data_IF_278777642939
#
_entry.id   IF_278777642939
#
_cell.length_a   1.000
_cell.length_b   1.000
_cell.length_c   1.000
_cell.angle_alpha   90.00
_cell.angle_beta   90.00
_cell.angle_gamma   90.00
#
_symmetry.space_group_name_H-M   'P 1'
#
loop_
_entity.id
_entity.type
_entity.pdbx_description
1 polymer ?
#
# COMPACT_ATOMS: atom_id res chain seq x y z
N UNK A 1 -1.23 47.64 -5.16
CA UNK A 1 -1.43 47.07 -4.79
C UNK A 1 -1.46 46.14 -4.65
N UNK A 2 -1.08 46.22 -4.68
CA UNK A 2 -1.09 45.79 -5.10
C UNK A 2 -0.51 44.51 -4.78
N UNK A 3 -0.40 44.58 -4.93
CA UNK A 3 0.09 43.57 -5.63
C UNK A 3 -0.13 42.68 -5.29
N UNK A 4 -0.04 42.35 -5.53
CA UNK A 4 -0.17 41.95 -5.47
C UNK A 4 0.33 41.18 -5.32
N UNK A 5 0.20 40.94 -5.65
CA UNK A 5 0.05 40.28 -5.93
C UNK A 5 0.78 39.41 -6.26
N UNK A 6 0.78 39.71 -6.53
CA UNK A 6 0.66 38.39 -6.34
C UNK A 6 0.92 37.33 -6.58
N UNK A 7 1.08 37.81 -6.24
CA UNK A 7 1.28 36.76 -6.26
C UNK A 7 1.18 36.29 -6.02
N UNK A 8 1.01 35.96 -5.84
CA UNK A 8 0.83 35.26 -6.51
C UNK A 8 0.59 34.40 -6.86
N UNK A 9 0.99 34.32 -6.78
CA UNK A 9 1.31 33.35 -6.77
C UNK A 9 1.08 33.07 -7.10
N UNK A 10 1.06 33.05 -7.25
CA UNK A 10 1.51 32.43 -8.22
C UNK A 10 1.86 31.89 -8.70
N UNK A 11 1.00 32.92 -8.25
CA UNK A 11 1.28 31.60 -8.06
C UNK A 11 2.10 31.14 -9.84
N UNK A 12 2.09 30.78 -9.16
CA UNK A 12 3.31 30.18 -10.41
C UNK A 12 2.23 29.16 -11.25
N UNK A 13 2.19 29.99 -12.75
CA UNK A 13 1.04 29.15 -13.79
C UNK A 13 1.58 27.83 -14.30
N UNK A 14 3.07 27.35 -14.29
CA UNK A 14 4.35 26.67 -14.60
C UNK A 14 3.29 25.45 -13.33
N UNK A 15 3.39 25.89 -12.22
CA UNK A 15 3.29 24.40 -11.33
C UNK A 15 1.56 24.46 -11.76
N UNK A 16 0.86 25.65 -11.76
CA UNK A 16 -0.72 24.50 -12.10
C UNK A 16 -0.74 23.97 -13.08
N UNK A 17 -0.13 24.50 -14.44
CA UNK A 17 -0.38 23.57 -15.17
C UNK A 17 0.50 22.14 -15.76
N UNK A 18 1.05 21.69 -14.38
CA UNK A 18 1.93 20.96 -14.12
C UNK A 18 0.81 19.97 -13.40
N UNK A 19 0.31 18.77 -13.69
CA UNK A 19 -0.21 17.75 -12.39
C UNK A 19 0.36 17.54 -11.36
N UNK A 20 -0.11 17.68 -10.23
CA UNK A 20 0.24 17.40 -9.19
C UNK A 20 -0.01 15.91 -8.63
N UNK A 21 1.37 14.88 -8.58
CA UNK A 21 1.11 13.83 -8.15
C UNK A 21 0.32 13.23 -6.92
N UNK A 22 -0.19 12.46 -6.68
CA UNK A 22 -0.86 12.02 -5.20
C UNK A 22 0.34 11.64 -4.59
N UNK A 23 0.23 11.54 -3.49
CA UNK A 23 0.65 11.11 -2.41
C UNK A 23 0.48 9.12 -2.70
N UNK A 24 1.23 8.33 -2.30
CA UNK A 24 1.49 6.87 -2.59
C UNK A 24 0.08 6.15 -1.58
N UNK A 25 -0.69 5.56 -2.25
CA UNK A 25 -1.44 4.83 -1.52
C UNK A 25 -1.04 3.52 -1.27
N UNK A 26 -1.51 3.43 0.39
CA UNK A 26 -1.10 1.69 1.34
C UNK A 26 -2.22 1.63 1.79
N UNK A 27 -2.87 0.42 1.32
CA UNK A 27 -3.96 -0.20 1.93
C UNK A 27 -3.38 -1.10 3.36
N UNK A 28 -3.57 -1.13 4.68
CA UNK A 28 -3.87 -1.98 5.31
C UNK A 28 -4.40 -2.64 5.96
N UNK A 29 -4.57 -3.79 5.81
CA UNK A 29 -5.98 -4.64 5.72
C UNK A 29 -5.28 -5.80 7.14
N UNK A 30 -6.04 -5.50 8.15
CA UNK A 30 -5.55 -5.80 9.08
C UNK A 30 -6.95 -6.13 10.39
N UNK A 31 -7.16 -6.95 11.39
CA UNK A 31 -8.40 -7.14 11.77
C UNK A 31 -8.46 -6.58 13.24
N UNK A 32 -6.84 -5.92 14.02
CA UNK A 32 -6.33 -5.56 14.74
C UNK A 32 -6.12 -4.17 14.63
N UNK A 33 -7.03 -3.19 15.64
CA UNK A 33 -7.06 -1.92 15.41
C UNK A 33 -5.81 -1.25 15.67
N UNK A 34 -5.01 -1.45 16.80
CA UNK A 34 -3.84 -1.26 17.09
C UNK A 34 -2.64 -1.06 16.04
N UNK A 35 -2.63 -2.09 15.03
CA UNK A 35 -1.62 -2.83 14.01
C UNK A 35 -1.84 -1.35 13.09
N UNK A 36 -3.18 -1.18 12.84
CA UNK A 36 -3.13 0.04 11.84
C UNK A 36 -3.00 1.76 12.71
N UNK A 37 -3.01 1.92 14.37
CA UNK A 37 -2.50 2.89 14.38
C UNK A 37 -0.76 2.74 14.50
N UNK A 38 0.00 1.72 14.86
CA UNK A 38 0.62 1.96 14.70
C UNK A 38 1.61 2.12 13.32
N UNK A 39 1.13 1.07 12.32
CA UNK A 39 1.44 1.83 10.76
C UNK A 39 1.46 2.80 10.40
N UNK A 40 0.37 3.39 11.00
CA UNK A 40 -0.01 4.91 10.51
C UNK A 40 0.73 6.12 11.09
N UNK A 41 1.47 5.98 12.50
CA UNK A 41 2.27 6.57 13.01
C UNK A 41 3.51 6.31 11.94
N UNK A 42 3.90 5.54 11.71
CA UNK A 42 5.64 5.05 11.20
C UNK A 42 5.18 5.64 9.85
N UNK A 43 4.06 5.29 9.04
CA UNK A 43 4.11 5.25 7.55
C UNK A 43 3.54 6.99 6.92
N UNK A 44 2.81 7.37 7.93
CA UNK A 44 2.38 9.01 8.12
C UNK A 44 3.42 10.26 8.00
N UNK A 45 5.10 9.38 8.58
CA UNK A 45 5.62 10.56 8.46
C UNK A 45 6.73 10.33 6.80
N UNK A 46 6.67 9.48 6.09
CA UNK A 46 7.03 8.89 5.05
C UNK A 46 6.94 9.79 4.02
N UNK A 47 8.19 10.06 3.30
CA UNK A 47 8.26 10.58 1.63
C UNK A 47 8.98 9.44 1.31
N UNK A 48 8.67 9.63 0.10
CA UNK A 48 9.03 8.90 -1.34
C UNK A 48 8.91 9.69 -2.34
N UNK A 49 10.23 10.22 -3.22
CA UNK A 49 9.80 10.95 -4.56
C UNK A 49 9.19 12.40 -3.89
N UNK A 50 9.30 12.87 -2.96
CA UNK A 50 8.35 13.73 -2.81
C UNK A 50 6.99 14.27 -2.61
N UNK A 51 6.49 12.45 -2.38
CA UNK A 51 5.16 12.37 -1.90
C UNK A 51 5.05 11.80 -0.60
N UNK A 52 4.02 12.08 -0.33
CA UNK A 52 3.58 11.16 1.47
C UNK A 52 2.91 10.20 0.76
N UNK A 53 2.55 9.56 2.14
CA UNK A 53 1.66 8.57 2.24
C UNK A 53 -0.22 8.65 2.47
N UNK A 54 -0.83 8.10 1.78
CA UNK A 54 -2.40 8.00 1.83
C UNK A 54 -2.65 6.79 1.94
N UNK A 55 -2.91 6.65 3.55
CA UNK A 55 -3.26 5.12 4.10
C UNK A 55 -4.67 4.92 3.67
N UNK A 56 -5.42 4.02 3.58
CA UNK A 56 -6.53 3.40 3.38
C UNK A 56 -6.86 2.29 4.59
N UNK A 57 -7.66 1.74 5.14
CA UNK A 57 -7.32 1.00 6.15
C UNK A 57 -8.59 0.02 5.77
N UNK A 58 -8.52 -0.95 6.29
CA UNK A 58 -9.76 -2.15 5.78
C UNK A 58 -9.30 -3.04 7.24
N UNK A 59 -10.55 -3.74 8.18
CA UNK A 59 -10.20 -4.34 9.02
C UNK A 59 -10.61 -5.97 8.79
N UNK A 60 -11.01 -6.07 7.04
CA UNK A 60 -11.79 -7.56 7.13
C UNK A 60 -11.31 -7.94 5.25
N UNK A 61 -11.05 -9.31 5.19
CA UNK A 61 -10.66 -9.17 3.83
C UNK A 61 -12.34 -8.81 3.24
N UNK A 62 -12.95 -9.08 3.61
CA UNK A 62 -14.42 -8.17 2.89
C UNK A 62 -14.39 -6.43 2.55
N UNK A 63 -14.04 -6.15 3.51
CA UNK A 63 -13.50 -4.80 3.59
C UNK A 63 -12.60 -4.34 2.69
N UNK A 64 -11.26 -5.31 2.61
CA UNK A 64 -10.59 -4.57 1.37
C UNK A 64 -10.63 -4.83 0.28
N UNK A 65 -11.88 -6.11 0.23
CA UNK A 65 -11.82 -6.05 -1.51
C UNK A 65 -13.03 -5.02 -1.93
N UNK A 66 -13.75 -4.50 -0.85
CA UNK A 66 -14.60 -3.19 -1.59
C UNK A 66 -13.70 -1.81 -1.83
N UNK A 67 -12.56 -1.89 -1.10
CA UNK A 67 -11.57 -0.71 -0.82
C UNK A 67 -10.93 -1.17 -2.46
N UNK A 68 -10.09 -2.37 -2.67
CA UNK A 68 -9.92 -2.39 -4.21
C UNK A 68 -10.59 -2.39 -5.20
N UNK A 69 -11.74 -2.43 -5.09
CA UNK A 69 -12.48 -2.56 -5.89
C UNK A 69 -13.10 -1.10 -6.38
N UNK A 70 -13.31 -0.08 -5.35
CA UNK A 70 -13.35 1.24 -5.75
C UNK A 70 -12.06 2.23 -5.62
N UNK A 71 -11.13 1.67 -5.19
CA UNK A 71 -10.07 3.10 -4.60
C UNK A 71 -9.13 2.26 -6.22
N UNK A 72 -8.58 3.46 -7.13
CA UNK A 72 -7.53 2.77 -7.85
C UNK A 72 -6.60 3.15 -7.43
N UNK A 73 -4.95 2.97 -7.65
CA UNK A 73 -3.68 3.36 -7.93
C UNK A 73 -3.45 3.18 -6.61
N UNK A 74 -3.64 1.94 -5.97
CA UNK A 74 -2.90 1.44 -4.87
C UNK A 74 -1.53 0.86 -4.99
N UNK A 75 -1.15 1.53 -4.48
CA UNK A 75 0.47 1.00 -4.85
C UNK A 75 1.10 -0.09 -3.70
N UNK A 76 0.54 -0.25 -2.50
CA UNK A 76 1.11 -1.45 -1.85
C UNK A 76 -0.33 -1.67 -0.69
N UNK A 77 -0.41 -3.01 -0.64
CA UNK A 77 -1.26 -3.72 0.40
C UNK A 77 -0.36 -4.47 1.54
N UNK A 78 -0.49 -3.85 2.65
CA UNK A 78 -0.16 -4.49 3.78
C UNK A 78 -1.34 -5.61 4.38
N UNK A 79 -0.84 -6.96 4.17
CA UNK A 79 -1.81 -7.72 4.43
C UNK A 79 -1.76 -8.96 5.76
N UNK A 80 -2.81 -8.64 6.46
CA UNK A 80 -2.77 -9.81 7.50
C UNK A 80 -3.20 -11.03 6.77
N UNK A 81 -2.79 -12.34 7.01
CA UNK A 81 -3.34 -13.72 6.63
C UNK A 81 -4.21 -14.00 7.58
N UNK A 82 -4.76 -14.09 8.69
CA UNK A 82 -5.29 -14.42 9.50
C UNK A 82 -6.14 -13.23 9.64
N UNK A 83 -7.75 -13.45 9.44
CA UNK A 83 -8.67 -12.47 9.80
C UNK A 83 -10.24 -13.09 10.03
N UNK A 84 -10.69 -13.05 9.37
CA UNK A 84 -12.26 -13.78 9.43
C UNK A 84 -11.99 -15.25 9.19
N UNK A 85 -11.40 -15.65 8.69
CA UNK A 85 -10.95 -16.85 8.45
C UNK A 85 -9.14 -16.99 8.83
N UNK A 86 -8.59 -18.48 8.42
CA UNK A 86 -7.36 -18.45 9.24
C UNK A 86 -6.86 -18.51 7.75
N UNK A 87 -7.56 -18.17 6.43
CA UNK A 87 -6.70 -17.80 5.07
C UNK A 87 -7.52 -16.44 4.28
N UNK A 88 -7.90 -15.96 5.28
CA UNK A 88 -7.99 -14.59 4.61
C UNK A 88 -7.55 -13.74 4.37
N UNK A 89 -6.26 -13.16 4.42
CA UNK A 89 -5.27 -12.47 3.67
C UNK A 89 -5.04 -13.26 2.73
N UNK A 90 -4.82 -14.47 2.13
CA UNK A 90 -4.54 -15.46 0.91
C UNK A 90 -5.58 -15.44 -0.59
N UNK A 91 -7.11 -15.54 0.70
CA UNK A 91 -8.30 -15.42 -0.59
C UNK A 91 -8.26 -14.10 -1.03
N UNK A 92 -7.43 -12.78 -0.52
CA UNK A 92 -7.66 -11.44 -0.94
C UNK A 92 -6.53 -11.39 -2.07
N UNK A 93 -5.71 -12.05 -1.96
CA UNK A 93 -4.75 -12.21 -2.51
C UNK A 93 -4.90 -12.66 -4.14
N UNK A 94 -5.40 -13.67 -4.08
CA UNK A 94 -6.35 -14.07 -5.18
C UNK A 94 -7.38 -13.52 -5.80
N UNK A 95 -7.94 -12.95 -5.34
CA UNK A 95 -8.91 -11.63 -5.35
C UNK A 95 -8.52 -10.77 -6.52
N UNK A 96 -7.41 -9.88 -6.03
CA UNK A 96 -6.75 -9.16 -6.34
C UNK A 96 -6.05 -9.39 -7.63
N UNK A 97 -5.39 -10.10 -7.59
CA UNK A 97 -4.83 -10.98 -8.87
C UNK A 97 -5.46 -11.29 -9.96
N UNK A 98 -6.70 -12.55 -9.85
CA UNK A 98 -7.28 -12.86 -10.66
C UNK A 98 -8.75 -12.49 -10.94
N UNK A 99 -9.49 -12.12 -9.88
CA UNK A 99 -10.60 -11.64 -10.07
C UNK A 99 -10.26 -9.97 -10.69
N UNK A 100 -9.78 -9.61 -9.67
CA UNK A 100 -9.92 -8.17 -10.35
C UNK A 100 -8.69 -7.59 -11.29
N UNK A 101 -7.76 -8.50 -11.82
CA UNK A 101 -6.54 -8.32 -12.80
C UNK A 101 -5.85 -7.37 -12.33
N UNK A 102 -5.40 -7.19 -10.77
CA UNK A 102 -4.64 -6.30 -10.93
C UNK A 102 -3.34 -6.91 -10.46
N UNK A 103 -2.17 -7.14 -11.35
CA UNK A 103 -1.11 -7.20 -11.01
C UNK A 103 0.15 -6.23 -10.76
N UNK A 104 -0.43 -4.56 -10.64
CA UNK A 104 0.98 -3.64 -10.53
C UNK A 104 0.67 -3.31 -8.85
N UNK A 105 -0.55 -3.71 -8.27
CA UNK A 105 -0.40 -3.74 -6.92
C UNK A 105 0.88 -4.55 -6.01
N UNK A 106 1.37 -3.71 -5.04
CA UNK A 106 2.42 -4.90 -4.49
C UNK A 106 1.90 -5.38 -3.33
N UNK A 107 1.94 -6.64 -3.20
CA UNK A 107 1.47 -7.13 -1.74
C UNK A 107 2.44 -7.62 -0.75
N UNK A 108 2.37 -7.34 0.25
CA UNK A 108 3.40 -7.52 1.33
C UNK A 108 2.58 -8.26 2.69
N UNK A 109 2.90 -9.49 2.76
CA UNK A 109 2.21 -10.66 3.74
C UNK A 109 2.62 -10.04 5.45
N UNK A 110 1.90 -9.57 6.18
CA UNK A 110 2.21 -9.44 7.40
C UNK A 110 1.57 -10.74 8.67
N UNK A 111 1.79 -11.51 9.22
CA UNK A 111 1.59 -12.05 9.90
C UNK A 111 2.05 -11.84 11.74
N UNK A 112 1.27 -12.27 12.53
CA UNK A 112 1.00 -12.66 13.60
C UNK A 112 1.75 -14.16 14.05
N UNK A 113 1.60 -15.02 13.69
CA UNK A 113 1.66 -16.57 13.36
C UNK A 113 2.81 -17.01 12.49
N UNK A 114 4.64 -17.46 12.90
CA UNK A 114 4.77 -17.25 11.65
C UNK A 114 5.01 -18.68 11.30
N UNK A 115 3.99 -19.88 12.08
CA UNK A 115 3.83 -21.42 11.70
C UNK A 115 2.99 -21.09 10.41
N UNK A 116 1.86 -20.30 10.23
CA UNK A 116 0.95 -19.73 8.93
C UNK A 116 1.72 -19.31 7.89
N UNK A 117 3.18 -19.28 7.27
CA UNK A 117 3.89 -19.25 6.28
C UNK A 117 3.21 -19.80 4.99
N UNK A 118 2.75 -19.08 4.14
CA UNK A 118 2.99 -19.79 2.63
C UNK A 118 3.70 -20.09 1.86
N UNK A 119 3.68 -21.47 1.51
CA UNK A 119 4.23 -22.05 1.12
C UNK A 119 4.85 -21.52 -0.77
N UNK A 120 6.25 -21.58 -0.42
CA UNK A 120 6.75 -21.13 -1.78
C UNK A 120 5.79 -21.18 -3.49
N UNK A 121 5.34 -22.41 -3.69
CA UNK A 121 4.18 -22.09 -4.79
C UNK A 121 3.49 -20.87 -4.74
N UNK A 122 2.41 -20.74 -3.14
CA UNK A 122 1.87 -19.80 -3.50
C UNK A 122 2.24 -18.47 -3.25
N UNK A 123 3.45 -18.17 -2.44
CA UNK A 123 3.57 -16.98 -3.31
C UNK A 123 4.13 -16.59 -4.77
N UNK A 124 5.28 -17.70 -5.41
CA UNK A 124 5.42 -17.48 -6.26
C UNK A 124 4.01 -17.37 -7.62
N UNK A 125 2.99 -17.74 -7.25
CA UNK A 125 1.83 -18.26 -8.22
C UNK A 125 1.25 -16.86 -8.10
N UNK A 126 1.16 -16.25 -7.14
CA UNK A 126 -0.10 -15.33 -6.57
C UNK A 126 0.52 -13.92 -6.81
N UNK A 127 2.27 -14.10 -6.85
CA UNK A 127 2.94 -12.55 -7.08
C UNK A 127 2.92 -11.90 -5.83
N UNK A 128 3.31 -12.52 -4.72
CA UNK A 128 3.47 -12.06 -3.10
C UNK A 128 4.61 -11.58 -2.77
N UNK A 129 4.76 -10.13 -3.01
CA UNK A 129 5.90 -9.59 -3.35
C UNK A 129 7.06 -9.61 -1.78
N UNK A 130 6.19 -10.03 -0.77
CA UNK A 130 7.06 -10.00 0.74
C UNK A 130 6.64 -10.63 1.63
N UNK A 131 6.79 -11.50 2.74
CA UNK A 131 6.24 -11.89 4.01
C UNK A 131 6.94 -11.79 4.93
N UNK A 132 6.93 -11.06 5.84
CA UNK A 132 7.40 -10.75 7.00
C UNK A 132 5.70 -11.06 8.51
N UNK A 133 7.14 -11.72 9.40
CA UNK A 133 6.25 -11.44 10.76
C UNK A 133 6.09 -10.34 11.07
N UNK A 134 4.83 -10.05 12.03
CA UNK A 134 4.57 -8.67 12.47
C UNK A 134 5.71 -8.17 13.40
N UNK A 135 6.33 -9.05 14.28
CA UNK A 135 7.44 -8.70 15.03
C UNK A 135 8.55 -8.06 14.46
N UNK A 136 8.91 -8.62 13.18
CA UNK A 136 10.17 -7.97 12.41
C UNK A 136 9.67 -6.89 11.90
N UNK A 137 8.79 -6.52 11.64
CA UNK A 137 8.50 -5.19 11.25
C UNK A 137 8.39 -4.18 12.04
N UNK A 138 9.69 -3.30 12.76
CA UNK A 138 10.41 -2.62 13.45
C UNK A 138 9.66 -1.35 12.32
N UNK A 139 9.93 -0.20 13.26
CA UNK A 139 9.89 1.11 12.47
C UNK A 139 10.54 1.26 10.99
N UNK A 140 11.51 1.13 11.38
CA UNK A 140 12.90 1.60 10.22
C UNK A 140 12.91 -0.13 9.05
N UNK A 141 12.08 -1.39 9.43
CA UNK A 141 12.01 -2.52 8.90
C UNK A 141 10.42 -1.67 7.60
N UNK A 142 9.72 -1.65 8.62
CA UNK A 142 8.69 -1.29 7.34
C UNK A 142 8.88 -0.07 6.77
N UNK A 143 9.59 0.82 7.20
CA UNK A 143 9.82 1.88 6.01
C UNK A 143 10.87 1.75 4.47
N UNK A 144 11.52 0.90 5.37
CA UNK A 144 12.56 -0.01 4.10
C UNK A 144 11.80 -0.66 3.05
N UNK A 145 10.59 -1.61 3.53
CA UNK A 145 9.75 -2.91 3.04
C UNK A 145 9.03 -1.96 1.84
N UNK A 146 8.17 -0.74 2.82
CA UNK A 146 7.28 -0.12 2.01
C UNK A 146 8.12 0.58 1.05
N UNK A 147 9.40 1.43 0.88
CA UNK A 147 9.97 1.73 -0.17
C UNK A 147 10.31 1.22 -1.38
N UNK A 148 10.91 -0.40 -0.83
CA UNK A 148 11.28 -1.38 -1.93
C UNK A 148 9.68 -1.57 -2.76
N UNK A 149 8.97 -1.11 -2.30
CA UNK A 149 7.58 -2.11 -2.81
C UNK A 149 7.12 -0.71 -3.33
N UNK A 150 7.17 0.12 -3.22
CA UNK A 150 7.07 1.42 -3.79
C UNK A 150 7.41 1.62 -5.13
N UNK A 151 8.98 1.34 -5.42
CA UNK A 151 9.91 1.33 -6.09
C UNK A 151 9.51 0.03 -7.28
N UNK A 152 9.33 -0.94 -6.31
CA UNK A 152 8.22 -1.98 -7.50
C UNK A 152 7.13 -1.33 -8.45
N UNK A 153 6.39 -0.95 -7.55
CA UNK A 153 5.06 -0.35 -8.08
C UNK A 153 5.36 0.69 -9.12
N UNK A 154 6.33 1.49 -9.54
CA UNK A 154 6.44 2.34 -9.77
C UNK A 154 7.19 1.95 -11.31
N UNK A 155 8.09 0.70 -10.90
CA UNK A 155 8.89 0.13 -12.67
C UNK A 155 7.65 -0.35 -13.12
N UNK A 156 6.67 -1.40 -12.36
CA UNK A 156 5.40 -1.72 -13.39
C UNK A 156 4.85 -0.66 -13.87
N UNK A 157 4.19 -0.30 -12.92
CA UNK A 157 3.06 1.01 -13.54
C UNK A 157 3.87 1.35 -15.07
N UNK A 158 5.04 1.70 -15.04
CA UNK A 158 5.71 2.25 -16.02
C UNK A 158 6.15 1.57 -17.18
N UNK A 159 6.03 0.43 -16.67
CA UNK A 159 6.18 -0.54 -18.29
C UNK A 159 4.73 -0.99 -18.73
N UNK A 160 3.78 -1.25 -18.07
CA UNK A 160 2.31 -1.04 -18.68
C UNK A 160 1.80 0.34 -19.43
N UNK A 161 2.43 1.50 -19.39
CA UNK A 161 2.41 2.38 -20.23
C UNK A 161 2.82 2.28 -21.93
#
# INVERSE_FOLDING_TARGET
MNATPLKLKPANPLASATPQLRDWRVLVVDDDVEVHAVTRLILGKMRYKGRGIELLSAHSGIEARQVMTSQSDIAVVLLDVVMETDDAGLRLVSVIRQELGNTATRIILRTGQPGQAPEEQVIVDYDINDYKAKSELTAQKLFTTVVAALRSYETIVALEK
#
